data_IF_900129203597
#
_entry.id   IF_900129203597
#
_cell.length_a   1.000
_cell.length_b   1.000
_cell.length_c   1.000
_cell.angle_alpha   90.00
_cell.angle_beta   90.00
_cell.angle_gamma   90.00
#
_symmetry.space_group_name_H-M   'P 1'
#
loop_
_entity.id
_entity.type
_entity.pdbx_description
1 polymer ?
#
# COMPACT_ATOMS: atom_id res chain seq x y z
N UNK A 1 7.63 -22.72 -20.20
CA UNK A 1 6.57 -22.36 -20.00
C UNK A 1 6.48 -21.85 -18.58
N UNK A 2 6.66 -19.99 -18.28
CA UNK A 2 6.46 -19.62 -16.85
C UNK A 2 5.19 -19.78 -16.30
N UNK A 3 4.58 -20.64 -15.61
CA UNK A 3 3.60 -20.57 -14.80
C UNK A 3 3.03 -19.13 -14.67
N UNK A 4 1.44 -18.96 -14.96
CA UNK A 4 1.20 -17.70 -15.26
C UNK A 4 0.48 -17.67 -13.75
N UNK A 5 1.55 -16.72 -12.88
CA UNK A 5 0.90 -16.81 -11.31
C UNK A 5 -0.02 -15.79 -11.16
N UNK A 6 -1.18 -16.14 -11.27
CA UNK A 6 -2.45 -15.47 -10.64
C UNK A 6 -2.22 -14.86 -9.55
N UNK A 7 -2.34 -13.58 -8.94
CA UNK A 7 -2.20 -13.54 -7.59
C UNK A 7 -3.33 -13.86 -7.00
N UNK A 8 -3.74 -14.07 -5.68
CA UNK A 8 -4.81 -14.62 -4.94
C UNK A 8 -5.41 -13.08 -5.15
N UNK A 9 -7.07 -13.54 -4.92
CA UNK A 9 -7.79 -12.16 -4.58
C UNK A 9 -7.76 -11.76 -3.38
N UNK A 10 -7.76 -10.55 -3.03
CA UNK A 10 -8.26 -9.82 -1.92
C UNK A 10 -8.92 -10.60 -0.55
N UNK A 11 -10.04 -11.38 -0.51
CA UNK A 11 -10.11 -12.38 -0.02
C UNK A 11 -9.46 -13.64 0.07
N UNK A 12 -8.45 -14.10 -0.87
CA UNK A 12 -7.81 -15.22 -0.61
C UNK A 12 -6.51 -15.28 0.60
N UNK A 13 -6.27 -14.40 0.72
CA UNK A 13 -4.86 -13.60 1.51
C UNK A 13 -5.22 -13.84 3.46
N UNK A 14 -6.72 -14.35 4.06
CA UNK A 14 -6.99 -14.50 4.58
C UNK A 14 -6.06 -15.86 5.92
N UNK A 15 -4.52 -16.30 5.64
CA UNK A 15 -3.94 -17.01 6.38
C UNK A 15 -2.76 -16.56 7.43
N UNK A 16 -3.58 -16.09 8.80
CA UNK A 16 -3.21 -15.47 9.51
C UNK A 16 -1.68 -16.12 10.07
N UNK A 17 -0.78 -15.09 10.07
CA UNK A 17 0.69 -15.52 11.04
C UNK A 17 1.51 -16.48 9.84
N UNK A 18 1.67 -15.97 8.77
CA UNK A 18 2.46 -16.27 8.08
C UNK A 18 4.07 -15.90 8.71
N UNK A 19 4.93 -16.83 8.53
CA UNK A 19 6.20 -15.95 9.16
C UNK A 19 7.10 -15.67 8.23
N UNK A 20 6.45 -15.97 6.84
CA UNK A 20 6.59 -14.83 6.10
C UNK A 20 6.52 -13.58 5.70
N UNK A 21 5.43 -13.22 6.54
CA UNK A 21 4.83 -11.40 6.23
C UNK A 21 6.05 -10.89 7.43
N UNK A 22 6.25 -11.76 8.26
CA UNK A 22 7.23 -11.13 9.31
C UNK A 22 8.60 -10.95 8.77
N UNK A 23 9.24 -11.92 8.35
CA UNK A 23 10.36 -11.92 7.52
C UNK A 23 10.99 -10.80 6.40
N UNK A 24 9.61 -10.76 5.91
CA UNK A 24 9.58 -9.96 4.83
C UNK A 24 9.44 -7.85 5.62
N UNK A 25 8.92 -8.00 6.30
CA UNK A 25 8.59 -6.49 7.18
C UNK A 25 9.54 -6.43 7.52
N UNK A 26 10.31 -7.57 8.50
CA UNK A 26 11.81 -7.18 9.68
C UNK A 26 13.00 -6.93 8.05
N UNK A 27 12.80 -7.53 7.01
CA UNK A 27 13.79 -7.21 6.07
C UNK A 27 13.74 -5.95 5.62
N UNK A 28 12.76 -5.16 5.33
CA UNK A 28 12.52 -4.13 4.27
C UNK A 28 13.00 -3.39 5.39
N UNK A 29 12.72 -3.11 6.82
CA UNK A 29 12.89 -1.78 7.76
C UNK A 29 14.21 -2.38 8.36
N UNK A 30 14.62 -3.52 8.63
CA UNK A 30 16.15 -4.01 8.68
C UNK A 30 17.13 -4.41 7.98
N UNK A 31 17.10 -4.41 6.67
CA UNK A 31 17.73 -5.64 5.88
C UNK A 31 17.16 -5.50 4.50
N UNK A 32 17.34 -4.49 4.15
CA UNK A 32 16.76 -4.04 2.65
C UNK A 32 17.74 -5.05 1.20
N UNK A 33 19.26 -4.72 1.90
CA UNK A 33 19.17 -5.75 0.71
C UNK A 33 19.38 -7.14 0.96
N UNK A 34 18.72 -7.77 1.89
CA UNK A 34 18.06 -9.09 1.68
C UNK A 34 16.62 -9.53 0.96
N UNK A 35 15.99 -8.34 0.64
CA UNK A 35 14.49 -8.30 0.55
C UNK A 35 14.93 -9.05 -1.19
N UNK A 36 15.37 -9.07 -1.84
CA UNK A 36 15.69 -9.21 -3.46
C UNK A 36 16.15 -11.07 -3.14
N UNK A 37 16.89 -11.26 -2.10
CA UNK A 37 17.02 -12.65 -2.54
C UNK A 37 15.79 -13.64 -1.62
N UNK A 38 15.01 -13.21 -0.50
CA UNK A 38 13.76 -13.60 0.15
C UNK A 38 12.93 -13.38 -1.22
N UNK A 39 12.69 -12.42 -1.47
CA UNK A 39 11.65 -12.45 -2.75
C UNK A 39 11.68 -13.35 -3.77
N UNK A 40 13.11 -13.73 -4.31
CA UNK A 40 14.22 -14.60 -5.17
C UNK A 40 13.59 -15.78 -5.07
N UNK A 41 13.70 -15.99 -3.42
CA UNK A 41 13.65 -17.75 -3.53
C UNK A 41 12.14 -18.09 -2.60
N UNK A 42 11.32 -17.27 -2.58
CA UNK A 42 9.96 -17.40 -2.37
C UNK A 42 9.37 -15.74 -2.88
N UNK A 43 8.79 -15.91 -4.25
CA UNK A 43 7.90 -14.78 -4.99
C UNK A 43 6.68 -14.67 -4.28
N UNK A 44 6.31 -15.62 -3.33
CA UNK A 44 4.31 -15.45 -2.90
C UNK A 44 4.72 -14.79 -1.68
N UNK A 45 5.98 -14.75 -0.94
CA UNK A 45 5.85 -13.85 0.29
C UNK A 45 5.83 -12.35 0.18
N UNK A 46 5.42 -12.05 -1.34
CA UNK A 46 5.39 -10.51 -1.67
C UNK A 46 3.39 -10.58 -1.62
N UNK A 47 2.76 -10.94 -1.33
CA UNK A 47 0.93 -11.53 -0.98
C UNK A 47 0.88 -11.76 0.30
N UNK A 48 1.76 -12.55 1.17
CA UNK A 48 1.43 -12.51 2.40
C UNK A 48 0.86 -11.57 3.53
N UNK A 49 -0.11 -11.77 4.07
CA UNK A 49 -0.62 -10.87 4.72
C UNK A 49 -0.81 -10.82 6.17
N UNK A 50 -0.61 -10.32 7.41
CA UNK A 50 -0.83 -10.17 8.65
C UNK A 50 -2.22 -10.76 9.35
N UNK A 51 -2.30 -10.65 10.57
CA UNK A 51 -3.90 -10.91 10.75
C UNK A 51 -5.43 -10.28 10.43
N UNK A 52 -5.11 -8.66 10.25
CA UNK A 52 -5.97 -7.78 9.44
C UNK A 52 -5.83 -8.30 8.51
N UNK A 53 -5.35 -8.99 7.17
CA UNK A 53 -5.41 -8.98 5.73
C UNK A 53 -4.23 -8.28 5.00
N UNK A 54 -3.63 -7.47 5.59
CA UNK A 54 -2.65 -6.27 5.15
C UNK A 54 -1.21 -6.80 4.72
N UNK A 55 -0.60 -7.05 3.82
CA UNK A 55 0.18 -7.53 3.17
C UNK A 55 1.26 -6.24 3.72
N UNK A 56 2.53 -6.44 3.52
CA UNK A 56 3.69 -5.42 3.84
C UNK A 56 3.75 -4.19 3.36
N UNK A 57 3.16 -4.01 2.13
CA UNK A 57 3.22 -2.89 1.51
C UNK A 57 2.18 -1.96 2.09
N UNK A 58 0.91 -2.49 2.69
CA UNK A 58 0.05 -1.96 3.34
C UNK A 58 0.18 -0.96 4.55
N UNK A 59 1.04 -1.89 5.07
CA UNK A 59 1.62 -1.73 6.54
C UNK A 59 2.68 -0.57 5.90
N UNK A 60 3.89 -0.62 5.28
CA UNK A 60 4.75 0.33 5.02
C UNK A 60 3.74 1.91 4.65
N UNK A 61 2.76 1.83 4.25
CA UNK A 61 1.77 2.94 3.73
C UNK A 61 1.05 3.43 5.00
N UNK A 62 0.84 2.70 6.23
CA UNK A 62 0.57 3.32 7.21
C UNK A 62 1.48 4.02 7.98
N UNK A 63 2.76 3.70 8.12
CA UNK A 63 3.67 4.23 9.00
C UNK A 63 4.80 5.33 7.91
N UNK A 64 4.52 5.95 6.56
CA UNK A 64 4.69 6.33 5.93
C UNK A 64 6.19 6.39 4.95
N UNK A 65 6.49 4.59 4.79
CA UNK A 65 7.65 3.99 4.55
C UNK A 65 7.81 4.27 3.11
N UNK A 66 8.35 5.51 2.65
CA UNK A 66 8.13 5.42 0.77
C UNK A 66 9.44 4.54 0.24
N UNK A 67 10.04 4.70 0.65
CA UNK A 67 11.36 3.89 0.08
C UNK A 67 10.95 2.07 0.07
N UNK A 68 10.46 1.94 1.33
CA UNK A 68 10.06 0.16 1.00
C UNK A 68 8.72 -0.03 0.47
N UNK A 69 7.78 1.14 0.07
CA UNK A 69 6.82 0.99 -0.75
C UNK A 69 7.14 0.43 -2.41
N UNK A 70 8.10 1.57 -2.60
CA UNK A 70 9.03 1.76 -3.90
C UNK A 70 9.76 0.10 -3.85
N UNK A 71 10.53 -0.02 -3.17
CA UNK A 71 11.06 -1.42 -3.11
C UNK A 71 10.09 -2.39 -3.41
N UNK A 72 9.11 -2.90 -2.69
CA UNK A 72 8.35 -3.58 -2.53
C UNK A 72 7.92 -3.87 -4.22
N UNK A 73 7.38 -2.67 -4.41
CA UNK A 73 6.37 -2.61 -5.62
C UNK A 73 6.97 -2.79 -6.86
N UNK A 74 8.74 -2.36 -6.65
CA UNK A 74 9.45 -2.88 -7.95
C UNK A 74 9.91 -3.87 -7.81
N UNK A 75 9.09 -4.97 -6.99
CA UNK A 75 9.47 -6.49 -7.08
C UNK A 75 8.22 -7.23 -7.54
N UNK A 76 6.79 -6.16 -7.38
CA UNK A 76 5.76 -6.87 -7.70
C UNK A 76 4.86 -7.10 -6.97
N UNK A 77 5.32 -6.71 -5.47
CA UNK A 77 4.22 -6.63 -4.39
C UNK A 77 2.58 -5.56 -5.45
N UNK A 78 1.45 -6.24 -4.66
CA UNK A 78 0.49 -5.75 -5.33
C UNK A 78 -0.39 -4.22 -3.99
N UNK A 79 -0.43 -3.77 -4.71
CA UNK A 79 -0.92 -2.34 -4.05
C UNK A 79 -2.54 -3.01 -3.33
N UNK A 80 -2.81 -3.00 -2.29
CA UNK A 80 -4.27 -2.98 -1.86
C UNK A 80 -4.85 -1.96 -1.89
N UNK A 81 -6.17 -1.71 -1.98
CA UNK A 81 -6.85 -0.74 -1.82
C UNK A 81 -7.35 0.05 -0.78
N UNK A 82 -7.09 -0.32 0.67
CA UNK A 82 -6.70 -0.11 1.88
C UNK A 82 -5.34 0.69 2.44
N UNK A 83 -4.78 0.41 1.25
CA UNK A 83 -3.39 1.34 1.41
C UNK A 83 -3.14 2.77 1.26
N UNK A 84 -3.85 2.59 -0.06
CA UNK A 84 -4.34 4.50 -0.14
C UNK A 84 -5.44 5.04 0.60
N UNK A 85 -6.80 4.49 0.97
CA UNK A 85 -7.25 4.47 2.44
C UNK A 85 -6.62 5.06 3.57
N UNK A 86 -6.26 4.31 3.91
CA UNK A 86 -5.26 4.88 5.33
C UNK A 86 -4.01 5.72 5.43
N UNK A 87 -3.56 6.16 3.75
CA UNK A 87 -2.31 6.77 3.87
C UNK A 87 -2.89 8.32 4.05
N UNK A 88 -4.67 8.41 3.02
CA UNK A 88 -5.39 9.50 3.17
C UNK A 88 -5.69 10.09 4.59
N UNK A 89 -5.90 8.84 5.47
CA UNK A 89 -6.75 8.60 6.80
C UNK A 89 -5.27 9.66 7.66
N UNK A 90 -4.46 9.13 7.58
CA UNK A 90 -2.98 9.76 8.23
C UNK A 90 -2.62 11.08 7.58
N UNK A 91 -2.74 11.59 6.79
CA UNK A 91 -2.16 12.59 5.99
C UNK A 91 -1.20 12.39 5.38
N UNK A 92 -0.33 11.02 5.27
CA UNK A 92 0.44 10.74 4.50
C UNK A 92 0.51 11.26 3.29
N UNK A 93 1.16 12.57 3.26
CA UNK A 93 1.25 13.20 1.41
C UNK A 93 2.14 12.48 0.93
N UNK A 94 2.94 12.16 1.11
CA UNK A 94 4.58 11.37 0.18
C UNK A 94 3.63 10.09 0.17
N UNK A 95 3.50 9.24 0.79
CA UNK A 95 2.73 8.16 0.30
C UNK A 95 1.33 7.90 -0.55
N UNK A 96 0.78 9.07 -0.06
CA UNK A 96 -0.17 9.02 -1.29
C UNK A 96 -0.02 9.75 -2.62
N UNK A 97 0.75 10.43 -2.64
CA UNK A 97 0.97 10.69 -4.42
C UNK A 97 1.97 9.42 -4.90
N UNK A 98 2.85 8.76 -3.84
CA UNK A 98 3.41 7.70 -4.07
C UNK A 98 2.79 6.30 -4.84
N UNK A 99 1.40 6.23 -3.91
CA UNK A 99 0.63 5.12 -4.00
C UNK A 99 -0.18 5.09 -5.60
N UNK A 100 -0.47 6.53 -5.85
CA UNK A 100 -1.22 7.00 -7.03
C UNK A 100 -0.11 7.03 -8.14
N UNK A 101 0.97 6.94 -8.29
CA UNK A 101 2.11 7.61 -9.40
C UNK A 101 2.53 5.71 -9.42
N UNK A 102 2.49 5.12 -8.13
CA UNK A 102 2.61 3.47 -8.52
C UNK A 102 1.79 2.69 -8.83
N UNK A 103 0.41 2.94 -9.56
CA UNK A 103 -1.15 2.50 -10.07
C UNK A 103 -2.02 1.75 -8.96
N UNK A 104 -1.74 2.61 -8.15
CA UNK A 104 -3.15 2.52 -6.97
C UNK A 104 -4.03 2.04 -7.54
N UNK A 105 -5.13 1.38 -7.43
CA UNK A 105 -6.94 1.32 -8.13
C UNK A 105 -7.43 2.57 -7.23
N UNK A 106 -8.22 2.86 -7.89
CA UNK A 106 -9.29 3.98 -7.94
C UNK A 106 -10.55 3.95 -8.34
N UNK A 107 -11.40 2.84 -7.29
CA UNK A 107 -12.43 2.57 -7.55
C UNK A 107 -13.49 3.52 -7.24
N UNK A 108 -14.95 3.58 -7.08
CA UNK A 108 -16.34 4.44 -6.43
C UNK A 108 -15.80 4.21 -4.43
N UNK A 109 -15.66 3.57 -4.30
CA UNK A 109 -15.53 2.57 -3.23
C UNK A 109 -14.13 3.94 -2.21
N UNK A 110 -12.86 3.91 -3.02
CA UNK A 110 -11.80 4.37 -2.75
C UNK A 110 -11.81 5.61 -2.62
N UNK A 111 -12.55 6.31 -3.72
CA UNK A 111 -13.11 7.41 -4.06
C UNK A 111 -13.62 8.01 -3.04
N UNK A 112 -15.01 7.66 -2.35
CA UNK A 112 -15.84 7.96 -1.69
C UNK A 112 -14.99 8.06 -0.41
N UNK A 113 -14.35 7.14 -0.07
CA UNK A 113 -13.51 6.63 1.23
C UNK A 113 -12.07 7.96 1.51
N UNK A 114 -11.88 7.98 0.94
CA UNK A 114 -10.56 9.20 0.66
C UNK A 114 -11.38 10.94 0.69
N UNK A 115 -12.31 10.71 0.30
CA UNK A 115 -13.10 12.24 0.05
C UNK A 115 -13.47 12.62 1.28
N UNK A 116 -14.27 11.47 1.79
CA UNK A 116 -15.05 11.70 3.38
C UNK A 116 -14.48 12.03 4.01
N UNK A 117 -12.82 11.04 4.33
CA UNK A 117 -11.65 11.36 5.54
C UNK A 117 -10.92 12.85 5.24
N UNK A 118 -11.07 13.51 3.79
CA UNK A 118 -10.50 14.53 3.55
C UNK A 118 -11.28 15.96 3.81
N UNK A 119 -12.86 15.18 3.94
CA UNK A 119 -13.99 16.04 4.47
C UNK A 119 -14.11 15.96 6.05
N UNK A 120 -13.64 15.30 6.67
CA UNK A 120 -14.15 15.56 8.13
C UNK A 120 -13.29 15.71 8.66
N UNK A 121 -12.15 15.72 7.91
CA UNK A 121 -10.55 16.17 8.60
C UNK A 121 -9.86 14.66 9.13
N UNK A 122 -10.00 13.40 8.70
CA UNK A 122 -9.81 12.61 9.99
C UNK A 122 -8.26 12.77 10.07
N UNK A 123 -8.11 12.08 11.40
CA UNK A 123 -6.61 12.58 12.90
C UNK A 123 -6.37 13.62 12.67
N UNK A 124 -7.18 14.93 12.21
CA UNK A 124 -6.38 16.48 12.64
C UNK A 124 -5.69 16.42 11.24
N UNK A 125 -5.50 16.07 10.39
CA UNK A 125 -4.42 16.56 8.93
C UNK A 125 -4.75 18.58 8.62
N UNK A 126 -3.22 18.77 8.30
CA UNK A 126 -3.35 20.10 8.42
C UNK A 126 -3.75 20.36 6.80
N UNK A 127 -5.15 21.68 6.71
CA UNK A 127 -5.82 21.98 5.47
C UNK A 127 -4.54 21.82 3.94
N UNK A 128 -3.44 22.36 4.20
CA UNK A 128 -2.54 22.15 3.25
C UNK A 128 -2.82 20.80 2.52
N UNK A 129 -2.41 19.49 3.44
CA UNK A 129 -2.05 18.45 2.97
C UNK A 129 -2.94 18.03 2.11
N UNK A 130 -4.78 18.31 3.20
CA UNK A 130 -6.05 18.32 2.20
C UNK A 130 -6.00 18.65 0.71
N UNK A 131 -5.32 20.15 0.56
CA UNK A 131 -5.59 20.79 -1.07
C UNK A 131 -4.27 19.72 -2.07
N UNK A 132 -3.69 19.64 -1.09
CA UNK A 132 -2.27 18.75 -1.90
C UNK A 132 -2.96 17.49 -2.48
N UNK A 133 -3.23 16.72 -1.56
CA UNK A 133 -4.14 15.26 -1.79
C UNK A 133 -5.10 15.63 -2.46
N UNK A 134 -6.04 16.96 -2.34
CA UNK A 134 -7.32 16.76 -3.70
C UNK A 134 -6.79 17.35 -5.23
N UNK A 135 -5.64 17.84 -4.76
CA UNK A 135 -4.99 18.47 -6.64
C UNK A 135 -4.81 17.48 -6.77
N UNK A 136 -3.75 16.07 -6.07
CA UNK A 136 -3.66 14.82 -7.02
C UNK A 136 -4.69 13.92 -7.60
N UNK A 137 -5.42 13.72 -6.26
CA UNK A 137 -6.76 13.21 -7.05
C UNK A 137 -7.61 13.64 -8.56
N UNK A 138 -7.40 15.23 -8.28
CA UNK A 138 -7.84 15.50 -9.16
C UNK A 138 -7.08 15.20 -10.93
N UNK A 139 -5.78 15.10 -11.08
CA UNK A 139 -4.73 14.91 -12.15
C UNK A 139 -5.04 13.53 -12.40
N UNK A 140 -5.33 12.52 -11.41
CA UNK A 140 -5.23 10.99 -12.17
C UNK A 140 -6.75 11.09 -12.21
N UNK A 141 -7.97 11.68 -12.31
CA UNK A 141 -9.04 12.26 -12.83
C UNK A 141 -10.31 11.86 -11.87
N UNK A 142 -10.19 11.99 -10.72
CA UNK A 142 -11.10 11.87 -9.44
C UNK A 142 -11.33 13.25 -8.76
N UNK A 143 -12.56 13.52 -8.77
CA UNK A 143 -13.06 14.57 -7.87
C UNK A 143 -13.81 14.52 -6.83
N UNK A 144 -13.04 14.66 -5.54
CA UNK A 144 -13.26 14.40 -4.17
C UNK A 144 -12.65 15.42 -2.93
#
# INVERSE_FOLDING_TARGET
>A
MRKRIRPPSYTALKKGRSHEFGLLLDAVLNESHKVKDIVTANPEVLYETCWAGENVLHWLAIENHTEGIELLRSLGSPIPEFALIHAVEHGHTETVILLLELGAELNEYVSNTCGKALKTNAFGMPEKNVRLIKSYFKQYGYEI
#
